data_IF_953779062371
#
_entry.id   IF_953779062371
#
_cell.length_a   1.000
_cell.length_b   1.000
_cell.length_c   1.000
_cell.angle_alpha   90.00
_cell.angle_beta   90.00
_cell.angle_gamma   90.00
#
_symmetry.space_group_name_H-M   'P 1'
#
loop_
_entity.id
_entity.type
_entity.pdbx_description
1 polymer ?
#
# COMPACT_ATOMS: atom_id res chain seq x y z
N UNK A 1 15.30 -7.82 16.45
CA UNK A 1 14.36 -7.85 17.80
C UNK A 1 13.94 -5.87 17.48
N UNK A 2 14.49 -5.30 16.56
CA UNK A 2 14.67 -4.23 16.49
C UNK A 2 13.63 -3.83 15.25
N UNK A 3 14.02 -4.67 14.16
CA UNK A 3 13.10 -4.74 13.02
C UNK A 3 11.58 -5.63 13.65
N UNK A 4 11.47 -6.38 14.63
CA UNK A 4 9.65 -6.78 14.79
C UNK A 4 9.86 -5.82 15.48
N UNK A 5 10.24 -5.39 16.57
CA UNK A 5 9.46 -3.76 17.64
C UNK A 5 8.90 -2.74 16.17
N UNK A 6 9.59 -2.27 15.29
CA UNK A 6 9.11 -1.53 14.37
C UNK A 6 7.95 -2.02 13.53
N UNK A 7 7.67 -2.89 13.67
CA UNK A 7 6.84 -3.36 13.10
C UNK A 7 5.24 -3.91 13.84
N UNK A 8 5.23 -3.94 14.95
CA UNK A 8 4.47 -3.45 15.93
C UNK A 8 4.17 -2.46 16.52
N UNK A 9 4.78 -1.50 16.48
CA UNK A 9 4.69 0.41 16.56
C UNK A 9 3.74 0.39 15.42
N UNK A 10 4.33 0.10 14.02
CA UNK A 10 3.28 0.56 13.09
C UNK A 10 2.06 -0.40 12.55
N UNK A 11 2.00 -1.61 13.14
CA UNK A 11 0.56 -2.28 13.55
C UNK A 11 0.34 -1.46 14.28
N UNK A 12 -0.03 -1.33 15.28
CA UNK A 12 -0.46 -0.34 16.56
C UNK A 12 -0.90 0.80 16.10
N UNK A 13 0.14 1.78 14.54
CA UNK A 13 -0.47 3.31 14.52
C UNK A 13 -1.97 2.63 13.65
N UNK A 14 -1.46 1.38 12.68
CA UNK A 14 -2.41 1.53 11.57
C UNK A 14 -3.74 0.56 12.31
N UNK A 15 -3.74 0.56 13.42
CA UNK A 15 -5.26 -0.35 14.08
C UNK A 15 -5.68 0.61 14.36
N UNK A 16 -4.99 1.70 15.16
CA UNK A 16 -5.72 3.02 15.88
C UNK A 16 -6.45 4.21 14.58
N UNK A 17 -5.80 3.85 13.12
CA UNK A 17 -6.51 4.58 12.70
C UNK A 17 -7.92 3.67 11.45
N UNK A 18 -7.81 2.68 11.29
CA UNK A 18 -8.60 1.24 11.46
C UNK A 18 -10.06 1.85 12.50
N UNK A 19 -9.58 2.08 13.16
CA UNK A 19 -10.59 2.13 14.76
C UNK A 19 -11.21 3.30 14.18
N UNK A 20 -10.59 4.48 14.05
CA UNK A 20 -11.21 5.64 14.06
C UNK A 20 -11.89 6.03 12.90
N UNK A 21 -11.89 4.97 12.14
CA UNK A 21 -12.51 5.64 10.68
C UNK A 21 -13.05 4.22 10.42
N UNK A 22 -13.30 3.48 11.01
CA UNK A 22 -14.34 1.87 10.92
C UNK A 22 -15.03 2.47 9.63
N UNK A 23 -16.10 3.00 9.89
CA UNK A 23 -16.87 3.10 8.50
C UNK A 23 -16.25 3.35 6.92
N UNK A 24 -14.98 3.56 7.14
CA UNK A 24 -14.47 3.52 6.01
C UNK A 24 -13.65 2.24 5.56
N UNK A 25 -13.21 1.63 6.31
CA UNK A 25 -12.25 0.08 6.10
C UNK A 25 -13.05 -0.81 5.48
N UNK A 26 -12.31 -1.15 3.93
CA UNK A 26 -12.34 -2.13 2.94
C UNK A 26 -11.49 -3.45 3.56
N UNK A 27 -11.77 -4.47 3.72
CA UNK A 27 -10.70 -5.57 3.48
C UNK A 27 -11.42 -6.90 2.66
N UNK A 28 -10.49 -7.49 2.12
CA UNK A 28 -10.56 -8.06 0.58
C UNK A 28 -9.99 -9.44 1.35
N UNK A 29 -10.32 -10.63 1.99
CA UNK A 29 -9.55 -11.61 2.63
C UNK A 29 -8.91 -12.76 1.72
N UNK A 30 -8.32 -13.28 2.20
CA UNK A 30 -7.42 -14.33 2.42
C UNK A 30 -7.75 -15.10 0.97
N UNK A 31 -9.27 -15.74 1.14
CA UNK A 31 -9.61 -16.75 0.12
C UNK A 31 -10.25 -16.09 -1.01
N UNK A 32 -10.25 -14.72 -1.22
CA UNK A 32 -11.45 -13.85 -2.39
C UNK A 32 -10.04 -13.80 -3.10
N UNK A 33 -10.22 -13.73 -4.39
CA UNK A 33 -10.04 -13.43 -5.47
C UNK A 33 -10.64 -12.66 -6.29
N UNK A 34 -10.40 -11.61 -6.74
CA UNK A 34 -11.09 -10.53 -7.21
C UNK A 34 -10.05 -9.65 -9.19
N UNK A 35 -11.12 -9.72 -9.91
CA UNK A 35 -10.65 -9.45 -11.51
C UNK A 35 -11.16 -8.14 -11.47
N UNK A 36 -10.28 -7.21 -11.99
CA UNK A 36 -10.93 -5.47 -12.27
C UNK A 36 -10.50 -4.88 -11.50
N UNK A 37 -10.49 -3.67 -11.32
CA UNK A 37 -9.92 -2.36 -11.09
C UNK A 37 -10.51 -1.94 -9.47
N UNK A 38 -10.42 -1.85 -8.91
CA UNK A 38 -10.89 -1.28 -7.23
C UNK A 38 -10.84 -0.06 -7.14
N UNK A 39 -11.83 0.97 -6.85
CA UNK A 39 -11.65 2.35 -6.42
C UNK A 39 -12.15 2.24 -5.23
N UNK A 40 -11.24 2.82 -3.97
CA UNK A 40 -11.89 3.20 -3.10
C UNK A 40 -11.15 4.50 -2.04
N UNK A 41 -12.26 4.44 -0.98
CA UNK A 41 -11.35 5.94 -0.43
C UNK A 41 -11.33 5.07 1.26
N UNK A 42 -10.75 5.79 2.13
CA UNK A 42 -10.10 5.13 3.41
C UNK A 42 -9.39 3.79 3.32
N UNK A 43 -9.41 2.97 4.35
CA UNK A 43 -8.61 2.07 4.17
C UNK A 43 -8.86 0.76 3.47
N UNK A 44 -8.13 0.30 2.77
CA UNK A 44 -8.14 -0.59 2.20
C UNK A 44 -7.17 -1.79 2.61
N UNK A 45 -7.22 -2.79 2.94
CA UNK A 45 -6.29 -3.97 3.60
C UNK A 45 -7.01 -5.40 2.64
N UNK A 46 -5.63 -5.66 2.10
CA UNK A 46 -5.86 -6.61 0.79
C UNK A 46 -4.84 -8.14 1.96
N UNK A 47 -5.34 -9.24 2.19
CA UNK A 47 -5.06 -10.58 2.62
C UNK A 47 -5.16 -11.69 1.20
N UNK A 48 -5.55 -11.25 -0.03
CA UNK A 48 -6.57 -12.24 -1.36
C UNK A 48 -5.49 -11.74 -2.18
N UNK A 49 -5.96 -11.83 -3.34
CA UNK A 49 -5.74 -11.83 -4.45
C UNK A 49 -6.20 -10.63 -5.66
N UNK A 50 -5.53 -9.81 -6.19
CA UNK A 50 -6.08 -8.75 -7.30
C UNK A 50 -5.52 -8.95 -8.08
N UNK A 51 -6.30 -8.70 -9.30
CA UNK A 51 -6.05 -8.63 -10.95
C UNK A 51 -6.13 -7.38 -11.52
N UNK A 52 -5.67 -6.51 -11.57
CA UNK A 52 -6.15 -4.97 -11.39
C UNK A 52 -5.56 -3.88 -10.88
N UNK A 53 -6.22 -2.74 -11.40
CA UNK A 53 -5.19 -1.96 -10.77
C UNK A 53 -6.35 -1.14 -9.68
N UNK A 54 -5.72 -0.76 -8.68
CA UNK A 54 -6.07 0.02 -7.17
C UNK A 54 -5.71 1.01 -7.33
N UNK A 55 -6.95 1.92 -7.07
CA UNK A 55 -6.61 3.46 -7.18
C UNK A 55 -7.75 4.14 -6.26
N UNK A 56 -7.20 5.15 -5.64
CA UNK A 56 -7.71 5.63 -4.35
C UNK A 56 -8.48 6.61 -5.06
N UNK A 57 -9.71 6.90 -4.43
CA UNK A 57 -10.81 8.22 -4.76
C UNK A 57 -10.66 9.46 -3.82
N UNK A 58 -9.84 9.12 -2.62
CA UNK A 58 -9.88 10.31 -1.43
C UNK A 58 -8.31 10.22 -1.49
N UNK A 59 -7.46 11.55 -1.77
CA UNK A 59 -6.12 12.08 -2.34
C UNK A 59 -5.28 11.83 -0.84
N UNK A 60 -6.08 12.43 0.52
CA UNK A 60 -5.30 13.13 1.40
C UNK A 60 -5.15 12.17 2.55
N UNK A 61 -5.99 10.95 2.43
CA UNK A 61 -5.79 10.20 3.72
C UNK A 61 -6.07 8.38 3.22
N UNK A 62 -5.84 8.45 2.15
CA UNK A 62 -6.33 6.89 1.75
C UNK A 62 -4.89 5.96 2.43
N UNK A 63 -4.99 5.12 2.64
CA UNK A 63 -3.90 4.00 2.99
C UNK A 63 -4.62 2.43 2.43
N UNK A 64 -3.55 2.00 1.89
CA UNK A 64 -3.64 0.67 1.31
C UNK A 64 -2.56 0.00 1.97
N UNK A 65 -2.86 -1.40 2.74
CA UNK A 65 -1.97 -2.13 3.04
C UNK A 65 -2.40 -3.50 2.55
N UNK A 66 -1.24 -3.78 1.89
CA UNK A 66 -0.94 -5.06 1.13
C UNK A 66 -0.40 -6.14 2.47
N UNK A 67 -0.86 -7.20 2.54
CA UNK A 67 -0.77 -7.99 3.56
C UNK A 67 0.37 -9.15 3.21
N UNK A 68 0.91 -10.04 4.42
CA UNK A 68 1.91 -10.56 3.72
C UNK A 68 1.52 -12.01 2.86
N UNK A 69 0.60 -12.46 2.85
CA UNK A 69 -0.43 -13.72 1.94
C UNK A 69 -0.81 -13.22 0.72
N UNK A 70 -1.17 -11.48 0.51
CA UNK A 70 -1.59 -11.30 -0.86
C UNK A 70 -0.94 -11.02 -1.47
N UNK A 71 -1.42 -11.22 -2.65
CA UNK A 71 -0.99 -10.70 -4.12
C UNK A 71 -1.70 -9.54 -5.14
N UNK A 72 -0.74 -8.67 -5.30
CA UNK A 72 -1.31 -7.60 -6.20
C UNK A 72 -1.18 -7.53 -7.62
N UNK A 73 -1.75 -7.54 -8.90
CA UNK A 73 -1.03 -8.02 -10.20
C UNK A 73 -1.94 -6.47 -10.66
N UNK A 74 -0.97 -5.27 -10.67
CA UNK A 74 -1.52 -4.00 -11.23
C UNK A 74 -0.95 -2.73 -10.61
N UNK A 75 -1.49 -1.49 -10.97
CA UNK A 75 -0.69 -0.60 -10.35
C UNK A 75 -1.46 -0.26 -9.21
N UNK A 76 -1.08 0.37 -8.12
CA UNK A 76 -1.75 0.90 -6.63
C UNK A 76 -1.32 2.39 -6.88
N UNK A 77 -2.26 3.22 -7.01
CA UNK A 77 -2.00 4.47 -6.88
C UNK A 77 -2.91 5.10 -5.35
N UNK A 78 -2.50 5.54 -4.44
CA UNK A 78 -2.37 6.04 -3.36
C UNK A 78 -2.21 6.94 -2.53
N UNK A 79 -2.59 7.57 -1.25
CA UNK A 79 -1.78 8.63 -0.59
C UNK A 79 -0.49 7.89 0.19
N UNK A 80 -1.29 7.05 0.73
CA UNK A 80 -0.03 5.86 1.62
C UNK A 80 0.02 4.54 1.42
N UNK A 81 1.00 3.98 1.24
CA UNK A 81 0.67 2.23 0.27
C UNK A 81 1.85 1.91 1.52
N UNK A 82 1.63 0.78 2.11
CA UNK A 82 2.49 -0.33 2.82
C UNK A 82 2.23 -2.06 2.46
N UNK A 83 3.56 -2.18 2.24
CA UNK A 83 3.46 -3.69 1.81
C UNK A 83 4.46 -4.84 1.92
N UNK A 84 3.59 -5.84 2.64
CA UNK A 84 4.23 -7.05 3.56
C UNK A 84 4.23 -8.09 2.27
N UNK A 85 3.47 -7.75 1.74
CA UNK A 85 3.05 -9.30 0.77
C UNK A 85 4.31 -8.87 -0.94
N UNK A 86 3.64 -9.13 -1.78
CA UNK A 86 3.49 -9.25 -2.96
C UNK A 86 2.90 -7.95 -3.97
N UNK A 87 3.58 -7.51 -4.73
CA UNK A 87 2.92 -6.25 -5.99
C UNK A 87 3.95 -6.76 -7.40
N UNK A 88 2.97 -6.90 -8.20
CA UNK A 88 3.48 -7.03 -9.75
C UNK A 88 2.65 -6.11 -10.51
N UNK A 89 3.52 -5.11 -10.46
CA UNK A 89 3.21 -3.98 -11.07
C UNK A 89 3.65 -2.48 -10.22
N UNK A 90 3.24 -1.12 -10.83
CA UNK A 90 4.22 -0.34 -10.30
C UNK A 90 3.22 0.23 -9.38
N UNK A 91 3.81 1.39 -8.21
CA UNK A 91 3.03 1.88 -7.00
C UNK A 91 3.62 3.38 -7.18
N UNK A 92 2.38 4.19 -7.02
CA UNK A 92 2.54 5.30 -6.79
C UNK A 92 2.00 6.08 -5.56
N UNK A 93 2.98 6.84 -4.60
CA UNK A 93 2.21 7.02 -3.14
C UNK A 93 3.35 8.18 -2.87
N UNK A 94 2.32 8.79 -1.90
CA UNK A 94 3.25 9.82 -0.88
C UNK A 94 4.07 9.48 -0.07
N UNK A 95 3.30 8.54 0.65
CA UNK A 95 4.06 7.82 1.61
C UNK A 95 4.47 6.14 1.05
N UNK A 96 5.33 5.33 0.94
CA UNK A 96 5.37 4.63 1.23
C UNK A 96 6.31 3.33 1.95
N UNK A 97 6.06 2.81 2.27
CA UNK A 97 6.72 1.93 2.84
C UNK A 97 6.85 0.05 2.50
N UNK A 98 8.10 -0.15 2.32
CA UNK A 98 7.98 -1.71 2.24
C UNK A 98 8.40 -2.52 3.21
N UNK A 99 7.84 -3.51 3.84
CA UNK A 99 8.25 -4.47 4.76
C UNK A 99 8.88 -5.52 4.77
N UNK A 100 9.45 -5.75 5.56
CA UNK A 100 10.01 -7.53 5.77
C UNK A 100 9.36 -8.15 4.97
N UNK A 101 9.67 -8.82 4.25
CA UNK A 101 9.38 -10.31 3.48
C UNK A 101 8.57 -9.77 2.09
N UNK A 102 8.49 -8.60 2.35
CA UNK A 102 7.89 -7.82 0.54
C UNK A 102 8.12 -8.02 -0.80
N UNK A 103 7.75 -8.12 -1.84
CA UNK A 103 8.34 -8.21 -3.10
C UNK A 103 7.83 -7.41 -4.32
N UNK A 104 8.36 -6.80 -5.03
CA UNK A 104 7.66 -5.80 -5.70
C UNK A 104 8.42 -5.90 -6.73
N UNK A 105 7.89 -6.06 -7.62
CA UNK A 105 8.37 -6.23 -9.33
C UNK A 105 7.46 -4.85 -10.09
N UNK A 106 8.40 -4.16 -9.76
CA UNK A 106 7.96 -2.96 -10.65
C UNK A 106 8.00 -1.51 -10.69
N UNK A 107 8.02 -0.01 -11.20
CA UNK A 107 8.46 0.75 -10.67
C UNK A 107 7.64 1.65 -9.39
N UNK A 108 8.41 2.40 -8.19
CA UNK A 108 7.56 3.00 -7.54
C UNK A 108 8.15 4.28 -7.45
N UNK A 109 6.91 5.06 -7.84
CA UNK A 109 7.37 6.47 -7.39
C UNK A 109 6.72 7.17 -5.70
N UNK A 110 7.51 7.52 -5.53
CA UNK A 110 7.26 8.26 -3.76
C UNK A 110 7.37 9.77 -3.87
N UNK A 111 6.95 10.40 -2.35
CA UNK A 111 7.78 11.49 -2.25
C UNK A 111 8.45 10.72 -0.68
N UNK A 112 8.25 10.06 -0.06
CA UNK A 112 8.97 9.62 1.13
C UNK A 112 9.00 7.88 1.08
N UNK A 113 10.01 7.01 1.24
CA UNK A 113 10.00 6.07 1.61
C UNK A 113 10.63 5.13 2.47
N UNK A 114 10.26 4.13 3.11
CA UNK A 114 10.95 3.95 3.75
C UNK A 114 11.13 1.98 3.66
N UNK A 115 12.09 1.90 3.56
CA UNK A 115 12.43 0.15 3.02
C UNK A 115 13.36 -0.85 3.98
N UNK A 116 12.23 -1.50 4.57
CA UNK A 116 12.78 -2.83 5.96
C UNK A 116 13.67 -3.92 5.15
N UNK A 117 14.86 -3.96 6.26
CA UNK A 117 15.42 -5.31 5.75
C UNK A 117 14.87 -6.23 5.43
N UNK A 118 15.13 -7.18 4.55
CA UNK A 118 14.43 -8.59 3.95
C UNK A 118 13.37 -8.24 3.01
N UNK A 119 13.16 -6.97 2.79
CA UNK A 119 12.32 -6.67 1.08
C UNK A 119 13.08 -6.93 0.03
N UNK A 120 12.47 -7.33 -0.87
CA UNK A 120 12.91 -7.79 -2.34
C UNK A 120 11.73 -6.48 -3.55
N UNK A 121 13.18 -5.42 -3.84
CA UNK A 121 12.50 -4.69 -5.29
C UNK A 121 12.97 -4.62 -6.48
N UNK A 122 12.47 -5.34 -7.49
CA UNK A 122 13.20 -5.21 -8.61
C UNK A 122 12.50 -4.52 -9.80
N UNK A 123 12.69 -3.36 -9.87
CA UNK A 123 12.55 -2.10 -10.97
C UNK A 123 13.23 -1.15 -10.20
N UNK A 124 12.75 0.30 -10.56
CA UNK A 124 13.32 1.71 -10.64
C UNK A 124 12.45 2.01 -9.20
N UNK A 125 13.32 3.13 -8.68
CA UNK A 125 12.86 4.03 -7.67
C UNK A 125 12.94 5.59 -7.74
N UNK A 126 11.96 5.87 -7.95
CA UNK A 126 11.88 7.52 -7.93
C UNK A 126 11.13 8.57 -7.24
N UNK A 127 12.01 9.19 -6.82
CA UNK A 127 11.37 10.58 -5.72
C UNK A 127 10.96 11.35 -6.75
N UNK A 128 9.31 11.52 -6.96
CA UNK A 128 8.90 12.42 -7.82
C UNK A 128 7.66 13.64 -6.53
N UNK A 129 8.56 14.31 -6.34
CA UNK A 129 8.18 15.48 -5.71
C UNK A 129 7.03 16.30 -6.58
N UNK A 130 7.24 16.57 -7.43
CA UNK A 130 6.18 17.38 -8.56
C UNK A 130 5.30 16.84 -8.90
N UNK A 131 5.01 15.25 -8.86
CA UNK A 131 3.98 14.22 -9.19
C UNK A 131 3.32 13.65 -8.72
N UNK A 132 3.66 13.47 -7.15
CA UNK A 132 3.00 13.40 -5.74
C UNK A 132 2.93 14.01 -4.91
N UNK A 133 1.95 15.38 -5.15
CA UNK A 133 1.68 15.98 -4.34
C UNK A 133 0.37 15.57 -3.60
N UNK A 134 0.15 16.45 -2.56
CA UNK A 134 -1.25 15.74 -1.58
C UNK A 134 -2.22 16.16 -2.74
N UNK A 135 -2.45 17.51 -3.31
CA UNK A 135 -3.49 18.05 -4.26
C UNK A 135 -3.58 16.89 -5.42
N UNK A 136 -2.52 16.09 -5.62
CA UNK A 136 -2.65 15.13 -7.01
C UNK A 136 -3.89 13.96 -6.45
N UNK A 137 -3.75 13.81 -5.03
CA UNK A 137 -4.52 13.25 -4.73
C UNK A 137 -6.45 13.83 -3.95
N UNK A 138 -6.40 14.55 -4.34
CA UNK A 138 -8.08 15.71 -4.05
C UNK A 138 -8.70 15.41 -4.82
N UNK A 139 -9.97 15.65 -4.48
CA UNK A 139 -11.05 15.05 -5.38
C UNK A 139 -11.41 16.86 -6.17
#
# INVERSE_FOLDING_TARGET
MIRFFLSRRRAARFSKQISSRAHEVTQINKLTSLVGDVSFSGFLGINGEIKGNIISTNKKKSIVVVFGDAKVDGKIKSHTVVVFGSVLGDIEAVDLTIEDGSKIIGNCAYSSIEIHRGSRVVGGLSLNVDGLKDEDFED
#
